data_IF_674705536709
#
_entry.id   IF_674705536709
#
_cell.length_a   1.000
_cell.length_b   1.000
_cell.length_c   1.000
_cell.angle_alpha   90.00
_cell.angle_beta   90.00
_cell.angle_gamma   90.00
#
_symmetry.space_group_name_H-M   'P 1'
#
loop_
_entity.id
_entity.type
_entity.pdbx_description
1 polymer ?
#
# COMPACT_ATOMS: atom_id res chain seq x y z
N UNK A 1 19.73 -2.54 41.29
CA UNK A 1 20.25 -1.84 39.88
C UNK A 1 20.74 -1.53 38.53
N UNK A 2 21.17 -2.91 38.47
CA UNK A 2 22.13 -3.10 37.33
C UNK A 2 21.26 -4.54 36.74
N UNK A 3 20.59 -5.56 37.36
CA UNK A 3 19.47 -6.30 36.30
C UNK A 3 18.66 -5.27 36.12
N UNK A 4 17.95 -4.39 36.68
CA UNK A 4 17.13 -3.58 35.85
C UNK A 4 16.95 -2.74 34.97
N UNK A 5 18.02 -1.99 35.09
CA UNK A 5 18.99 -1.21 33.42
C UNK A 5 19.09 -2.58 32.68
N UNK A 6 19.52 -3.74 33.03
CA UNK A 6 19.68 -4.95 31.49
C UNK A 6 18.28 -5.51 31.30
N UNK A 7 17.64 -5.61 31.97
CA UNK A 7 16.18 -6.38 31.43
C UNK A 7 15.66 -4.83 30.93
N UNK A 8 15.65 -3.42 31.00
CA UNK A 8 15.12 -2.23 30.17
C UNK A 8 15.74 -2.28 28.88
N UNK A 9 17.24 -2.57 28.75
CA UNK A 9 17.53 -2.69 27.63
C UNK A 9 17.66 -3.69 26.73
N UNK A 10 17.27 -4.97 26.92
CA UNK A 10 16.82 -5.90 26.44
C UNK A 10 15.47 -5.61 25.83
N UNK A 11 14.66 -5.32 26.25
CA UNK A 11 13.02 -5.45 26.15
C UNK A 11 13.37 -4.16 25.14
N UNK A 12 13.97 -3.06 25.44
CA UNK A 12 13.76 -1.90 24.13
C UNK A 12 14.78 -2.34 22.52
N UNK A 13 15.49 -3.19 22.88
CA UNK A 13 16.22 -4.04 21.57
C UNK A 13 15.76 -4.76 20.87
N UNK A 14 14.71 -5.90 21.69
CA UNK A 14 13.11 -6.32 21.44
C UNK A 14 12.47 -5.98 20.29
N UNK A 15 11.99 -4.59 20.76
CA UNK A 15 10.46 -3.70 20.42
C UNK A 15 11.28 -3.26 19.38
N UNK A 16 12.54 -3.02 19.13
CA UNK A 16 12.93 -2.30 17.90
C UNK A 16 13.18 -2.94 16.89
N UNK A 17 13.84 -4.46 17.01
CA UNK A 17 13.54 -5.45 15.58
C UNK A 17 12.18 -5.87 15.14
N UNK A 18 11.21 -5.92 16.34
CA UNK A 18 10.15 -5.89 16.23
C UNK A 18 9.55 -4.77 15.30
N UNK A 19 9.43 -3.70 15.27
CA UNK A 19 9.02 -2.46 14.41
C UNK A 19 9.74 -2.32 13.05
N UNK A 20 11.17 -2.58 13.16
CA UNK A 20 11.45 -2.62 11.67
C UNK A 20 11.37 -4.01 11.04
N UNK A 21 11.03 -5.23 11.92
CA UNK A 21 10.24 -6.35 10.81
C UNK A 21 9.04 -5.81 10.13
N UNK A 22 8.01 -5.36 10.96
CA UNK A 22 6.71 -4.71 10.68
C UNK A 22 6.85 -4.02 9.40
N UNK A 23 8.04 -2.89 9.51
CA UNK A 23 8.20 -1.50 8.78
C UNK A 23 8.44 -2.31 7.03
N UNK A 24 9.64 -3.58 7.33
CA UNK A 24 9.82 -3.85 5.81
C UNK A 24 9.16 -4.73 5.31
N UNK A 25 8.05 -5.31 6.21
CA UNK A 25 6.66 -5.80 5.67
C UNK A 25 5.79 -5.21 4.97
N UNK A 26 5.29 -4.21 5.37
CA UNK A 26 4.71 -2.42 5.19
C UNK A 26 5.21 -2.57 3.90
N UNK A 27 6.48 -1.98 3.85
CA UNK A 27 7.36 -1.20 2.52
C UNK A 27 7.33 -2.39 1.27
N UNK A 28 7.47 -3.79 1.68
CA UNK A 28 7.35 -4.54 0.38
C UNK A 28 5.82 -4.45 -0.16
N UNK A 29 4.69 -4.75 0.58
CA UNK A 29 3.28 -4.13 0.17
C UNK A 29 3.04 -3.09 -0.70
N UNK A 30 3.53 -2.24 -0.28
CA UNK A 30 3.83 -1.01 -0.66
C UNK A 30 4.11 -1.03 -2.31
N UNK A 31 5.24 -1.71 -1.94
CA UNK A 31 5.99 -1.38 -3.35
C UNK A 31 5.42 -2.50 -4.88
N UNK A 32 4.91 -3.36 -4.46
CA UNK A 32 4.05 -4.22 -4.76
C UNK A 32 3.09 -3.44 -5.80
N UNK A 33 2.37 -2.58 -4.89
CA UNK A 33 1.10 -2.04 -5.13
C UNK A 33 1.56 -0.83 -5.96
N UNK A 34 2.77 0.28 -5.96
CA UNK A 34 3.84 1.03 -6.90
C UNK A 34 4.09 0.32 -8.23
N UNK A 35 4.16 -1.16 -8.14
CA UNK A 35 4.61 -1.71 -9.70
C UNK A 35 3.22 -1.85 -10.21
N UNK A 36 1.71 -2.46 -9.49
CA UNK A 36 0.87 -2.28 -10.02
C UNK A 36 0.05 -1.09 -10.43
N UNK A 37 0.26 0.29 -9.68
CA UNK A 37 0.14 1.22 -10.21
C UNK A 37 0.99 2.05 -11.44
N UNK A 38 1.98 1.60 -11.74
CA UNK A 38 3.15 2.48 -12.77
C UNK A 38 3.01 1.56 -13.73
N UNK A 39 2.86 -0.33 -13.38
CA UNK A 39 2.04 -0.92 -14.72
C UNK A 39 0.83 -0.38 -15.70
N UNK A 40 -0.28 0.15 -14.59
CA UNK A 40 -1.50 0.47 -15.06
C UNK A 40 -1.04 1.67 -16.05
N UNK A 41 -0.16 2.79 -15.29
CA UNK A 41 0.24 3.80 -16.14
C UNK A 41 0.71 3.57 -17.51
N UNK A 42 1.71 2.43 -17.23
CA UNK A 42 2.35 2.12 -19.01
C UNK A 42 1.67 1.46 -19.59
N UNK A 43 0.12 1.13 -19.89
CA UNK A 43 -0.88 0.24 -20.56
C UNK A 43 -0.21 -1.43 -20.34
N UNK A 44 -0.07 -1.64 -19.47
CA UNK A 44 0.79 -3.13 -19.08
C UNK A 44 0.04 -4.16 -18.25
N UNK A 45 -1.38 -4.53 -18.56
CA UNK A 45 -2.11 -5.66 -17.80
C UNK A 45 -1.75 -6.58 -17.14
N UNK A 46 -0.37 -7.28 -18.07
CA UNK A 46 0.35 -8.50 -18.03
C UNK A 46 1.33 -8.08 -16.54
N UNK A 47 1.77 -7.02 -16.35
CA UNK A 47 2.96 -7.03 -15.19
C UNK A 47 1.58 -5.90 -13.92
N UNK A 48 0.86 -5.80 -14.51
CA UNK A 48 -0.17 -5.32 -13.37
C UNK A 48 -0.68 -6.63 -12.50
N UNK A 49 -0.91 -7.79 -13.39
CA UNK A 49 -1.69 -8.72 -12.75
C UNK A 49 -0.71 -9.24 -11.50
N UNK A 50 1.08 -9.09 -12.42
CA UNK A 50 1.80 -10.40 -11.82
C UNK A 50 2.48 -9.76 -10.27
N UNK A 51 2.02 -8.26 -10.37
CA UNK A 51 2.48 -7.46 -9.36
C UNK A 51 1.24 -7.70 -8.64
N UNK A 52 -0.04 -7.18 -8.69
CA UNK A 52 -1.43 -7.81 -8.09
C UNK A 52 -0.85 -9.48 -7.43
N UNK A 53 -0.51 -10.44 -7.67
CA UNK A 53 -0.04 -11.49 -6.92
C UNK A 53 1.32 -11.30 -5.98
N UNK A 54 2.46 -10.66 -6.01
CA UNK A 54 3.28 -10.26 -5.38
C UNK A 54 2.73 -9.69 -4.30
N UNK A 55 1.45 -8.89 -4.57
CA UNK A 55 0.67 -8.14 -3.33
C UNK A 55 0.19 -8.68 -2.29
N UNK A 56 -0.43 -9.83 -3.16
CA UNK A 56 -1.02 -11.10 -2.42
C UNK A 56 -0.19 -11.85 -1.56
N UNK A 57 0.70 -12.00 -1.99
CA UNK A 57 1.84 -13.04 -1.30
C UNK A 57 2.44 -12.21 -0.18
N UNK A 58 2.67 -10.79 -0.57
CA UNK A 58 3.11 -10.12 0.55
C UNK A 58 1.87 -9.74 1.89
N UNK A 59 0.61 -10.00 1.60
CA UNK A 59 -0.40 -9.55 2.88
C UNK A 59 -0.32 -10.38 4.16
N UNK A 60 0.05 -11.19 3.63
CA UNK A 60 -0.05 -12.23 4.71
C UNK A 60 1.58 -12.38 5.75
N UNK A 61 2.60 -11.91 4.81
CA UNK A 61 3.74 -11.37 5.82
C UNK A 61 3.13 -10.31 6.48
N UNK A 62 2.47 -9.30 6.59
CA UNK A 62 2.37 -8.25 7.30
C UNK A 62 1.87 -9.36 8.88
N UNK A 63 3.10 -8.85 9.97
CA UNK A 63 2.81 -8.56 11.25
C UNK A 63 2.21 -7.78 11.63
N UNK A 64 0.88 -8.36 12.98
CA UNK A 64 0.14 -7.99 13.58
C UNK A 64 0.49 -7.94 15.28
N UNK A 65 1.72 -8.44 15.64
CA UNK A 65 1.69 -8.94 17.05
C UNK A 65 2.03 -7.44 17.53
N UNK A 66 2.75 -6.08 16.97
CA UNK A 66 2.53 -4.39 17.74
C UNK A 66 1.46 -3.74 17.15
N UNK A 67 0.45 -3.85 16.27
CA UNK A 67 -0.48 -3.35 16.97
C UNK A 67 -1.10 -3.44 17.99
N UNK A 68 -1.45 -2.02 17.99
CA UNK A 68 -2.84 -1.23 18.58
C UNK A 68 -4.34 -1.92 18.93
N UNK A 69 -5.21 -2.25 19.52
CA UNK A 69 -6.45 -2.32 19.09
C UNK A 69 -7.51 -1.71 18.06
N UNK A 70 -6.65 -0.69 17.77
CA UNK A 70 -6.81 0.53 16.68
C UNK A 70 -6.88 0.27 15.34
N UNK A 71 -5.26 0.01 15.38
CA UNK A 71 -4.64 -0.28 14.48
C UNK A 71 -5.62 -1.97 13.79
N UNK A 72 -5.29 -2.97 14.49
CA UNK A 72 -6.34 -4.40 14.68
C UNK A 72 -7.36 -4.30 13.55
N UNK A 73 -8.10 -3.39 14.03
CA UNK A 73 -9.20 -2.96 13.79
C UNK A 73 -9.44 -2.32 12.17
N UNK A 74 -8.99 -1.33 12.29
CA UNK A 74 -8.46 -0.65 11.03
C UNK A 74 -7.67 -1.93 9.43
N UNK A 75 -6.93 -2.93 10.23
CA UNK A 75 -5.91 -3.64 9.45
C UNK A 75 -7.13 -4.50 9.32
N UNK A 76 -8.48 -5.46 9.86
CA UNK A 76 -9.56 -6.42 9.97
C UNK A 76 -10.16 -5.59 8.77
N UNK A 77 -10.63 -4.50 8.94
CA UNK A 77 -11.84 -4.17 7.73
C UNK A 77 -11.28 -4.04 6.51
N UNK A 78 -10.05 -3.50 6.40
CA UNK A 78 -9.20 -3.21 4.77
C UNK A 78 -8.56 -4.49 4.53
N UNK A 79 -8.48 -5.41 5.16
CA UNK A 79 -7.47 -6.21 4.66
C UNK A 79 -8.96 -7.33 3.39
N UNK A 80 -9.81 -7.74 3.58
CA UNK A 80 -10.73 -8.09 3.10
C UNK A 80 -10.70 -7.63 1.43
N UNK A 81 -10.64 -6.35 1.64
CA UNK A 81 -10.88 -5.74 0.73
C UNK A 81 -9.88 -5.50 -0.66
N UNK A 82 -8.45 -5.61 0.05
CA UNK A 82 -7.75 -5.44 -0.59
C UNK A 82 -6.32 -7.12 -1.21
N UNK A 83 -7.58 -7.92 -0.62
CA UNK A 83 -7.19 -9.62 -0.92
C UNK A 83 -8.00 -9.46 -2.36
N UNK A 84 -9.87 -9.10 -2.19
CA UNK A 84 -10.49 -9.13 -3.51
C UNK A 84 -9.98 -8.41 -4.55
N UNK A 85 -9.64 -7.17 -4.14
CA UNK A 85 -9.61 -6.30 -5.34
C UNK A 85 -8.13 -6.96 -6.36
N UNK A 86 -7.09 -7.05 -5.60
CA UNK A 86 -5.55 -7.66 -6.13
C UNK A 86 -6.24 -8.99 -6.81
N UNK A 87 -7.00 -9.60 -6.55
CA UNK A 87 -7.46 -11.28 -6.40
C UNK A 87 -7.91 -10.76 -7.90
N UNK A 88 -8.84 -9.83 -8.13
CA UNK A 88 -10.05 -9.12 -9.36
C UNK A 88 -8.58 -8.91 -10.20
N UNK A 89 -7.57 -7.85 -10.14
CA UNK A 89 -6.50 -7.45 -11.34
C UNK A 89 -5.37 -8.79 -11.49
N UNK A 90 -5.60 -9.22 -10.74
CA UNK A 90 -4.50 -10.74 -11.16
C UNK A 90 -5.19 -11.37 -12.06
N UNK A 91 -6.50 -11.89 -11.61
CA UNK A 91 -7.28 -12.85 -12.59
C UNK A 91 -7.78 -12.48 -13.91
N UNK A 92 -7.50 -10.96 -14.56
CA UNK A 92 -7.51 -10.25 -15.31
C UNK A 92 -6.49 -10.09 -16.17
N UNK A 93 -6.58 -10.22 -17.53
CA UNK A 93 -6.21 -9.32 -18.94
C UNK A 93 -6.39 -7.86 -19.68
N UNK A 94 -7.19 -7.63 -18.98
CA UNK A 94 -8.49 -6.57 -19.19
C UNK A 94 -8.13 -5.30 -18.42
N UNK A 95 -7.13 -4.32 -18.97
CA UNK A 95 -6.46 -2.94 -18.86
C UNK A 95 -7.71 -2.24 -17.66
N UNK A 96 -9.29 -2.17 -18.57
CA UNK A 96 -10.26 -1.21 -18.08
C UNK A 96 -10.54 -2.01 -16.95
N UNK A 97 -10.94 -3.09 -16.60
CA UNK A 97 -10.95 -3.87 -15.08
C UNK A 97 -10.12 -3.52 -14.08
N UNK A 98 -9.11 -3.71 -14.47
CA UNK A 98 -7.91 -3.28 -13.78
C UNK A 98 -8.04 -1.83 -13.21
N UNK A 99 -8.29 -0.78 -13.83
CA UNK A 99 -8.22 0.27 -13.45
C UNK A 99 -9.63 0.18 -13.08
N UNK A 100 -10.38 -0.42 -12.73
CA UNK A 100 -11.77 -0.11 -11.75
C UNK A 100 -11.64 -0.84 -10.40
N UNK A 101 -10.88 -1.61 -10.05
CA UNK A 101 -10.20 -1.73 -8.87
C UNK A 101 -9.54 -1.32 -8.41
N UNK A 102 -8.74 -0.25 -9.18
CA UNK A 102 -7.20 -0.08 -8.45
C UNK A 102 -8.36 1.58 -7.27
N UNK A 103 -9.19 2.29 -7.36
CA UNK A 103 -9.43 3.21 -6.22
C UNK A 103 -9.80 2.38 -4.94
N UNK A 104 -10.65 0.94 -4.72
CA UNK A 104 -11.01 0.49 -3.90
C UNK A 104 -9.76 0.12 -3.25
N UNK A 105 -8.34 -0.32 -4.43
CA UNK A 105 -7.13 -1.01 -3.47
C UNK A 105 -6.57 0.34 -2.96
N UNK A 106 -6.28 1.62 -3.74
CA UNK A 106 -5.56 2.56 -3.14
C UNK A 106 -6.34 3.31 -1.91
N UNK A 107 -7.90 3.51 -1.80
CA UNK A 107 -7.85 3.78 -0.52
C UNK A 107 -7.98 2.81 0.88
N UNK A 108 -8.35 1.65 0.79
CA UNK A 108 -7.80 0.59 1.46
C UNK A 108 -6.16 0.45 1.86
N UNK A 109 -5.13 0.52 1.18
CA UNK A 109 -4.27 0.50 1.15
C UNK A 109 -3.81 1.83 1.93
N UNK A 110 -4.66 3.18 1.74
CA UNK A 110 -3.86 3.93 2.23
C UNK A 110 -4.50 4.14 3.56
N UNK A 111 -6.02 3.35 4.25
CA UNK A 111 -5.95 3.45 5.11
C UNK A 111 -5.22 2.96 6.21
N UNK A 112 -5.00 1.45 6.16
CA UNK A 112 -3.76 0.62 6.38
C UNK A 112 -2.50 1.47 6.72
N UNK A 113 -1.80 2.39 5.88
CA UNK A 113 -0.56 2.71 6.22
C UNK A 113 -1.18 3.89 6.79
N UNK A 114 -2.00 4.64 7.09
CA UNK A 114 -2.49 5.76 8.22
C UNK A 114 -2.64 5.38 9.37
N UNK A 115 -3.09 4.30 9.25
CA UNK A 115 -3.16 3.41 10.51
C UNK A 115 -1.81 3.09 11.55
N UNK A 116 -1.47 2.30 10.63
CA UNK A 116 0.06 1.64 10.84
C UNK A 116 0.67 3.31 11.43
N UNK A 117 0.90 4.07 10.71
CA UNK A 117 1.97 5.03 10.93
C UNK A 117 3.40 4.73 10.86
N UNK A 118 3.53 3.93 9.40
CA UNK A 118 4.66 3.35 9.43
C UNK A 118 4.68 3.43 7.77
N UNK A 119 5.80 4.31 7.76
CA UNK A 119 6.22 4.31 5.83
C UNK A 119 7.70 5.24 6.27
N UNK A 120 9.22 4.52 5.46
CA UNK A 120 10.00 5.30 5.56
C UNK A 120 10.11 5.93 4.62
N UNK A 121 9.56 6.01 3.38
CA UNK A 121 9.17 7.18 2.11
C UNK A 121 7.79 7.52 2.11
N UNK A 122 8.04 8.84 1.54
CA UNK A 122 6.64 9.70 1.31
C UNK A 122 5.66 8.76 0.21
N UNK A 123 4.49 8.82 0.80
CA UNK A 123 3.45 8.29 0.05
C UNK A 123 2.51 9.08 -0.44
N UNK A 124 2.25 9.94 -1.32
CA UNK A 124 1.19 10.75 -1.99
C UNK A 124 -0.29 10.09 -2.25
N UNK A 125 -0.67 10.18 -1.50
CA UNK A 125 -2.33 10.35 -2.28
C UNK A 125 -2.92 11.28 -2.97
N UNK A 126 -3.01 10.81 -4.18
CA UNK A 126 -3.48 11.57 -5.48
C UNK A 126 -4.89 11.37 -5.82
N UNK A 127 -5.58 12.12 -6.62
CA UNK A 127 -6.70 12.16 -6.91
C UNK A 127 -7.28 12.61 -8.55
N UNK A 128 -7.96 11.82 -8.96
CA UNK A 128 -8.01 11.78 -10.94
C UNK A 128 -9.78 12.70 -10.31
N UNK A 129 -9.67 13.96 -11.03
CA UNK A 129 -11.24 14.60 -11.30
C UNK A 129 -11.77 14.08 -11.97
N UNK A 130 -11.75 13.40 -13.27
CA UNK A 130 -12.62 12.78 -14.04
C UNK A 130 -13.31 10.97 -13.79
N UNK A 131 -12.42 10.69 -13.13
CA UNK A 131 -12.83 8.96 -12.75
C UNK A 131 -13.23 9.35 -11.21
N UNK A 132 -13.04 10.48 -10.46
CA UNK A 132 -13.51 10.86 -8.95
C UNK A 132 -13.11 9.55 -8.55
N UNK A 133 -11.30 9.36 -8.66
CA UNK A 133 -10.98 7.73 -7.76
C UNK A 133 -9.39 8.42 -7.75
N UNK A 134 -8.85 8.31 -6.45
CA UNK A 134 -7.80 8.45 -5.77
C UNK A 134 -6.73 6.92 -6.64
N UNK A 135 -5.42 7.18 -6.53
CA UNK A 135 -4.15 6.67 -6.52
C UNK A 135 -3.23 6.59 -5.53
N UNK A 136 -2.43 5.68 -4.90
CA UNK A 136 -0.95 6.24 -4.08
C UNK A 136 0.17 6.50 -4.98
N UNK A 137 1.01 7.02 -4.57
CA UNK A 137 2.32 7.11 -5.56
C UNK A 137 3.30 7.70 -4.55
N UNK A 138 5.03 7.24 -5.04
CA UNK A 138 6.07 7.54 -4.23
C UNK A 138 6.77 8.87 -4.79
N UNK A 139 6.14 9.09 -6.03
CA UNK A 139 6.33 10.73 -6.27
C UNK A 139 5.23 11.66 -6.40
N UNK A 140 5.60 12.90 -5.91
CA UNK A 140 4.72 13.93 -6.01
C UNK A 140 4.26 14.19 -7.42
N UNK A 141 4.80 14.00 -8.68
CA UNK A 141 4.55 14.50 -10.13
C UNK A 141 3.52 13.43 -10.26
N UNK A 142 2.50 13.96 -10.80
CA UNK A 142 1.16 13.17 -11.46
C UNK A 142 1.40 12.66 -12.32
N UNK A 143 1.38 10.69 -12.81
CA UNK A 143 1.22 10.07 -13.55
C UNK A 143 -0.04 8.70 -12.74
N UNK A 144 -1.11 9.70 -13.85
CA UNK A 144 -2.45 9.01 -13.76
C UNK A 144 -2.88 7.56 -14.43
N UNK A 145 -3.09 6.85 -13.30
CA UNK A 145 -3.49 5.37 -13.78
C UNK A 145 -4.66 5.30 -14.25
N UNK A 146 -5.15 6.09 -14.85
CA UNK A 146 -6.85 5.61 -15.38
C UNK A 146 -7.03 5.51 -16.90
N UNK A 147 -6.35 6.53 -17.25
CA UNK A 147 -6.79 6.89 -18.73
C UNK A 147 -5.21 6.94 -19.44
N UNK A 148 -4.51 5.90 -19.08
CA UNK A 148 -2.89 6.04 -20.17
C UNK A 148 -2.51 7.10 -20.18
N UNK A 149 -1.61 7.11 -21.60
CA UNK A 149 -1.25 8.48 -22.10
C UNK A 149 -1.74 9.73 -22.55
N UNK A 150 -3.35 9.23 -22.70
CA UNK A 150 -3.93 10.16 -22.80
C UNK A 150 -4.39 11.63 -21.96
N UNK A 151 -3.93 11.30 -20.49
CA UNK A 151 -4.30 12.55 -19.33
C UNK A 151 -3.11 11.90 -18.41
N UNK A 152 -1.90 11.26 -18.85
CA UNK A 152 -0.54 11.22 -17.84
C UNK A 152 -0.85 12.11 -16.60
N UNK A 153 -0.60 13.73 -17.03
CA UNK A 153 -0.62 14.58 -15.89
C UNK A 153 -1.90 15.55 -15.22
N UNK A 154 -2.80 14.58 -15.44
CA UNK A 154 -4.40 14.83 -15.38
C UNK A 154 -4.64 14.21 -13.83
N UNK A 155 -4.39 15.12 -13.02
CA UNK A 155 -4.85 14.62 -11.28
C UNK A 155 -4.59 16.14 -10.09
N UNK A 156 -4.06 15.74 -8.98
CA UNK A 156 -4.16 16.76 -7.63
C UNK A 156 -3.88 15.29 -6.55
N UNK A 157 -2.23 16.46 -5.69
CA UNK A 157 -2.23 15.64 -4.81
C UNK A 157 -2.97 16.23 -3.57
N UNK A 158 -3.60 15.04 -2.90
CA UNK A 158 -4.77 15.24 -2.22
C UNK A 158 -4.43 15.11 -0.42
N UNK A 159 -3.25 13.97 -0.04
CA UNK A 159 -2.50 13.63 1.53
C UNK A 159 -1.47 13.18 0.69
N UNK A 160 -0.92 13.17 2.14
CA UNK A 160 0.60 12.58 1.80
C UNK A 160 0.88 11.70 3.77
N UNK A 161 1.45 10.62 3.60
CA UNK A 161 2.08 10.00 4.52
C UNK A 161 3.23 10.03 4.36
N UNK A 162 4.10 10.08 5.94
CA UNK A 162 5.60 10.44 6.00
C UNK A 162 5.95 9.42 7.26
#
# INVERSE_FOLDING_TARGET
MKTLKTLLLIVSLFVSQLVLAQNKEIDNLTTAYFGIKDALVADDAKTAGSQSELFLKSIDAVSKSNLSASQLKVWQEQKDKLIATNEAISKTTDIAKQREELNELSNSLFATLKAFNVNENTVYYQYCPMKKAYWLSSEKEIKNPYYGDKMLTCGSVKDSLK
#
